data_IF_062228940943
#
_entry.id   IF_062228940943
#
_cell.length_a   1.000
_cell.length_b   1.000
_cell.length_c   1.000
_cell.angle_alpha   90.00
_cell.angle_beta   90.00
_cell.angle_gamma   90.00
#
_symmetry.space_group_name_H-M   'P 1'
#
loop_
_entity.id
_entity.type
_entity.pdbx_description
1 polymer ?
#
# COMPACT_ATOMS: atom_id res chain seq x y z
N UNK A 1 -0.53 -18.55 6.47
CA UNK A 1 -1.01 -17.63 7.40
C UNK A 1 -0.46 -16.50 7.29
N UNK A 2 -1.39 -15.34 7.49
CA UNK A 2 -1.42 -14.05 6.81
C UNK A 2 0.07 -13.52 7.51
N UNK A 3 0.55 -12.26 6.50
CA UNK A 3 1.45 -11.01 7.04
C UNK A 3 1.14 -10.70 7.61
N UNK A 4 0.95 -10.03 8.81
CA UNK A 4 0.79 -8.93 9.88
C UNK A 4 1.50 -7.29 9.30
N UNK A 5 2.73 -7.90 8.54
CA UNK A 5 3.54 -6.87 8.35
C UNK A 5 2.90 -5.88 7.06
N UNK A 6 2.09 -6.48 6.73
CA UNK A 6 1.18 -5.83 5.62
C UNK A 6 0.03 -4.72 5.68
N UNK A 7 -0.37 -4.78 6.69
CA UNK A 7 -1.29 -3.85 7.35
C UNK A 7 -0.23 -2.18 7.00
N UNK A 8 -1.08 -1.00 6.37
CA UNK A 8 -0.67 -0.22 6.05
C UNK A 8 -1.24 0.79 7.43
N UNK A 9 -0.37 1.20 7.83
CA UNK A 9 -0.66 2.28 8.72
C UNK A 9 -2.09 3.20 8.05
N UNK A 10 -2.09 3.65 6.86
CA UNK A 10 -2.75 4.22 6.57
C UNK A 10 -4.09 3.55 6.00
N UNK A 11 -4.37 1.97 6.14
CA UNK A 11 -5.50 1.45 5.01
C UNK A 11 -5.28 0.75 4.22
N UNK A 12 -4.12 0.96 3.74
CA UNK A 12 -3.40 0.22 2.50
C UNK A 12 -3.38 -1.06 2.91
N UNK A 13 -3.51 -1.95 1.91
CA UNK A 13 -2.36 -3.23 1.96
C UNK A 13 -1.23 -3.34 1.21
N UNK A 14 -0.20 -3.10 2.36
CA UNK A 14 0.73 -3.04 1.39
C UNK A 14 1.22 -4.19 0.66
N UNK A 15 0.83 -5.09 0.56
CA UNK A 15 1.33 -6.55 -0.45
C UNK A 15 0.52 -5.40 -2.04
N UNK A 16 -0.23 -4.87 -2.09
CA UNK A 16 -0.70 -3.85 -3.05
C UNK A 16 0.58 -2.35 -3.50
N UNK A 17 0.83 -2.13 -2.14
CA UNK A 17 1.76 -0.61 -2.75
C UNK A 17 2.80 -0.85 -3.28
N UNK A 18 2.75 0.13 -4.07
CA UNK A 18 3.60 0.30 -5.63
C UNK A 18 5.18 0.09 -5.03
N UNK A 19 5.58 0.58 -3.50
CA UNK A 19 6.68 0.58 -3.07
C UNK A 19 7.30 -0.66 -2.55
N UNK A 20 6.71 -1.42 -2.04
CA UNK A 20 6.32 -2.69 -1.06
C UNK A 20 6.33 -3.70 -2.84
N UNK A 21 5.74 -3.24 -3.32
CA UNK A 21 5.95 -4.29 -4.65
C UNK A 21 7.16 -4.04 -5.58
N UNK A 22 7.79 -3.02 -5.91
CA UNK A 22 8.44 -2.46 -6.34
C UNK A 22 9.77 -3.13 -5.93
N UNK A 23 10.10 -2.95 -4.66
CA UNK A 23 11.09 -3.79 -4.08
C UNK A 23 10.81 -5.62 -4.06
N UNK A 24 9.74 -6.10 -3.70
CA UNK A 24 9.61 -7.57 -3.78
C UNK A 24 9.51 -8.18 -4.65
N UNK A 25 9.21 -7.60 -6.25
CA UNK A 25 9.31 -8.02 -7.57
C UNK A 25 10.30 -7.60 -7.80
N UNK A 26 11.16 -6.60 -7.79
CA UNK A 26 12.58 -6.16 -8.01
C UNK A 26 12.14 -5.79 -10.68
N UNK A 27 13.04 -5.96 -11.16
CA UNK A 27 12.69 -6.10 -12.32
C UNK A 27 12.59 -4.57 -13.30
N UNK A 28 11.79 -4.85 -13.76
CA UNK A 28 11.49 -2.88 -14.78
C UNK A 28 10.70 -2.50 -13.87
N UNK A 29 9.49 -2.98 -13.12
CA UNK A 29 8.59 -2.01 -12.35
C UNK A 29 9.59 -1.15 -10.99
N UNK A 30 10.34 -1.89 -10.66
CA UNK A 30 11.66 -0.98 -9.44
C UNK A 30 12.43 -0.39 -10.29
N UNK A 31 12.88 -0.21 -11.74
CA UNK A 31 13.44 0.96 -12.56
C UNK A 31 12.53 1.96 -12.50
N UNK A 32 11.42 1.72 -13.28
CA UNK A 32 10.27 2.77 -13.58
C UNK A 32 10.31 3.50 -12.24
N UNK A 33 9.90 3.06 -11.31
CA UNK A 33 9.96 3.57 -9.69
C UNK A 33 10.87 4.31 -9.61
N UNK A 34 12.01 3.42 -9.34
CA UNK A 34 12.84 4.59 -9.05
C UNK A 34 13.46 5.77 -9.69
N UNK A 35 13.45 5.41 -11.14
CA UNK A 35 13.52 6.54 -11.93
C UNK A 35 12.29 7.78 -11.78
N UNK A 36 11.34 7.54 -11.79
CA UNK A 36 10.02 8.24 -11.20
C UNK A 36 10.69 9.14 -10.09
N UNK A 37 10.77 8.40 -9.12
CA UNK A 37 11.23 9.01 -7.77
C UNK A 37 12.43 9.81 -7.72
N UNK A 38 13.41 9.72 -9.27
CA UNK A 38 14.86 10.26 -9.12
C UNK A 38 15.66 9.48 -8.14
N UNK A 39 15.74 8.21 -7.73
CA UNK A 39 16.12 7.67 -7.16
C UNK A 39 17.31 6.38 -7.49
N UNK A 40 18.49 5.51 -7.04
CA UNK A 40 18.89 4.73 -7.04
C UNK A 40 17.93 3.73 -6.55
N UNK A 41 17.43 3.08 -7.44
CA UNK A 41 16.59 1.33 -7.12
C UNK A 41 16.84 0.53 -5.71
N UNK A 42 17.94 0.96 -5.43
CA UNK A 42 19.03 0.07 -3.65
C UNK A 42 18.05 1.27 -2.53
N UNK A 43 17.46 2.04 -3.27
CA UNK A 43 17.20 3.03 -1.96
C UNK A 43 14.95 3.15 -2.03
N UNK A 44 15.14 2.16 -2.65
CA UNK A 44 13.30 1.38 -3.18
C UNK A 44 13.36 0.28 -2.40
N UNK A 45 13.34 0.26 -0.71
CA UNK A 45 13.53 -0.66 0.15
C UNK A 45 12.21 -0.56 1.05
N UNK A 46 11.16 -1.55 0.84
CA UNK A 46 10.12 -1.89 2.13
C UNK A 46 9.95 -3.47 1.86
N UNK A 47 9.57 -3.70 3.71
CA UNK A 47 9.50 -4.76 4.72
C UNK A 47 7.69 -4.94 4.62
N UNK A 48 7.14 -3.91 4.35
CA UNK A 48 5.60 -3.43 5.04
C UNK A 48 5.84 -2.50 6.20
N UNK A 49 4.59 -1.93 6.34
CA UNK A 49 4.49 -1.04 7.03
C UNK A 49 4.44 -1.18 8.69
N UNK A 50 4.52 -2.45 9.21
CA UNK A 50 4.18 -2.68 10.36
C UNK A 50 6.07 -3.06 11.18
N UNK A 51 6.59 -3.61 9.66
CA UNK A 51 8.30 -4.13 9.49
C UNK A 51 8.92 -2.71 9.16
N UNK A 52 8.98 -1.82 9.34
CA UNK A 52 10.06 -0.53 8.58
C UNK A 52 11.31 -0.69 9.63
N UNK A 53 12.17 -0.42 8.86
CA UNK A 53 13.50 -0.11 9.08
C UNK A 53 14.18 1.12 8.61
N UNK A 54 14.82 1.89 9.10
CA UNK A 54 15.54 2.82 8.89
C UNK A 54 15.72 2.87 7.53
N UNK A 55 16.30 1.68 6.56
CA UNK A 55 16.64 1.63 5.14
C UNK A 55 15.32 1.45 4.65
N UNK A 56 14.18 1.74 4.90
CA UNK A 56 12.96 1.49 4.12
C UNK A 56 12.67 2.77 3.89
N UNK A 57 12.41 3.12 2.24
CA UNK A 57 11.52 4.24 1.57
C UNK A 57 10.31 4.15 2.49
N UNK A 58 9.46 3.41 2.91
CA UNK A 58 8.32 3.46 4.11
C UNK A 58 8.51 4.45 5.22
N UNK A 59 10.42 4.50 5.57
CA UNK A 59 10.31 5.65 6.91
C UNK A 59 9.84 6.78 6.08
N UNK A 60 10.33 7.12 5.11
CA UNK A 60 10.54 8.43 4.42
C UNK A 60 8.87 8.79 4.18
N UNK A 61 7.91 7.69 4.26
CA UNK A 61 6.66 8.44 4.17
C UNK A 61 5.77 9.03 5.05
N UNK A 62 5.37 10.41 4.29
CA UNK A 62 5.20 11.30 5.07
C UNK A 62 3.43 10.73 6.12
N UNK A 63 2.76 9.95 5.45
CA UNK A 63 1.87 9.50 6.79
C UNK A 63 2.43 8.63 8.08
N UNK A 64 3.51 7.76 7.67
CA UNK A 64 4.31 6.92 8.40
C UNK A 64 4.99 8.07 9.78
N UNK A 65 5.57 8.99 8.97
CA UNK A 65 6.06 10.34 10.07
C UNK A 65 5.08 10.96 10.46
N UNK A 66 4.29 11.46 10.53
CA UNK A 66 2.97 11.70 11.20
C UNK A 66 2.64 10.99 12.34
N UNK A 67 2.36 9.52 11.91
CA UNK A 67 1.71 8.60 13.00
C UNK A 67 3.43 8.72 13.61
N UNK A 68 4.19 8.37 13.54
CA UNK A 68 5.53 8.06 14.45
C UNK A 68 5.76 9.37 15.41
N UNK A 69 5.49 10.62 15.00
CA UNK A 69 5.24 12.00 15.84
C UNK A 69 4.55 12.13 16.83
N UNK A 70 3.47 11.33 17.02
CA UNK A 70 1.99 11.80 17.21
C UNK A 70 1.97 9.79 17.99
N UNK A 71 2.96 9.37 18.55
CA UNK A 71 2.56 7.99 19.20
C UNK A 71 2.20 6.82 18.45
N UNK A 72 1.46 7.04 17.48
CA UNK A 72 0.30 6.57 16.41
C UNK A 72 0.54 5.25 15.64
N UNK A 73 -0.37 4.10 16.12
CA UNK A 73 0.14 2.93 14.84
C UNK A 73 -0.61 3.12 13.62
N UNK A 74 -1.33 3.87 13.77
CA UNK A 74 -2.96 3.70 12.30
C UNK A 74 -3.36 5.29 12.63
N UNK A 75 -3.76 5.76 11.47
CA UNK A 75 -4.74 6.58 10.99
C UNK A 75 -5.97 7.42 11.73
N UNK A 76 -6.61 5.71 11.81
CA UNK A 76 -7.38 5.80 12.61
C UNK A 76 -7.87 6.06 14.27
N UNK A 77 -6.32 6.17 14.85
CA UNK A 77 -6.32 6.34 16.67
C UNK A 77 -6.28 8.16 16.46
N UNK A 78 -5.80 9.18 15.41
CA UNK A 78 -5.61 10.29 15.26
C UNK A 78 -7.42 10.87 15.42
N UNK A 79 -7.14 11.62 16.48
CA UNK A 79 -8.45 12.92 16.98
C UNK A 79 -9.16 13.96 15.69
N UNK A 80 -8.15 14.07 14.67
CA UNK A 80 -8.29 15.14 13.69
C UNK A 80 -8.68 13.75 12.50
N UNK A 81 -8.36 12.50 12.41
CA UNK A 81 -9.40 11.13 11.57
C UNK A 81 -10.39 11.43 12.27
N UNK A 82 -11.23 11.00 12.81
CA UNK A 82 -12.25 10.85 13.88
C UNK A 82 -13.17 11.76 13.24
N UNK A 83 -12.42 13.01 13.90
CA UNK A 83 -13.62 14.33 13.14
C UNK A 83 -13.39 14.31 11.67
N UNK A 84 -12.97 13.88 10.81
CA UNK A 84 -12.70 14.16 9.34
C UNK A 84 -11.83 15.02 9.22
N UNK A 85 -11.33 15.87 9.80
CA UNK A 85 -10.59 17.12 9.61
C UNK A 85 -9.27 16.79 9.22
N UNK A 86 -8.57 15.43 9.22
CA UNK A 86 -7.30 14.98 8.68
C UNK A 86 -7.01 15.72 7.07
N UNK A 87 -6.16 16.78 6.66
CA UNK A 87 -6.03 16.93 5.34
C UNK A 87 -5.09 15.81 4.94
N UNK A 88 -3.69 15.61 5.81
CA UNK A 88 -3.30 14.69 5.38
C UNK A 88 -3.85 13.66 4.76
N UNK A 89 -4.56 12.73 5.36
CA UNK A 89 -5.42 11.69 5.49
C UNK A 89 -6.32 12.20 4.32
N UNK A 90 -7.04 12.68 4.67
CA UNK A 90 -8.42 13.17 3.50
C UNK A 90 -7.60 13.13 2.05
N UNK A 91 -6.49 13.95 1.05
CA UNK A 91 -6.20 13.81 0.07
C UNK A 91 -5.12 11.92 0.02
N UNK A 92 -4.82 11.78 0.83
CA UNK A 92 -4.50 10.38 0.54
C UNK A 92 -5.65 9.57 0.11
N UNK A 93 -6.73 9.32 1.10
CA UNK A 93 -7.83 8.63 0.57
C UNK A 93 -8.37 9.00 -0.77
N UNK A 94 -8.53 10.47 -1.10
CA UNK A 94 -9.47 10.75 -2.53
C UNK A 94 -8.72 10.13 -3.30
N UNK A 95 -6.90 9.90 -3.52
CA UNK A 95 -6.18 9.68 -4.29
C UNK A 95 -6.70 7.86 -4.52
N UNK A 96 -6.80 7.25 -3.71
CA UNK A 96 -7.14 5.85 -3.53
C UNK A 96 -8.26 5.78 -4.45
N UNK A 97 -9.68 6.28 -3.77
CA UNK A 97 -10.42 6.34 -4.13
C UNK A 97 -10.40 6.30 -5.40
N UNK A 98 -9.78 7.65 -5.90
CA UNK A 98 -10.11 7.11 -8.00
C UNK A 98 -9.80 6.09 -8.52
N UNK A 99 -8.81 5.37 -7.92
CA UNK A 99 -8.40 3.74 -8.16
C UNK A 99 -9.36 2.72 -7.64
N UNK A 100 -10.90 3.41 -6.97
CA UNK A 100 -11.05 1.85 -6.15
C UNK A 100 -10.80 1.28 -5.05
N UNK A 101 -9.84 1.90 -4.22
CA UNK A 101 -9.46 1.64 -3.18
C UNK A 101 -10.37 2.46 -2.06
N UNK A 102 -10.81 1.80 -1.17
CA UNK A 102 -10.90 2.58 0.09
C UNK A 102 -10.75 2.39 1.17
N UNK A 103 -9.15 3.15 0.74
CA UNK A 103 -8.58 2.88 2.64
C UNK A 103 -9.56 3.08 3.38
N UNK A 104 -10.17 3.87 4.06
CA UNK A 104 -10.73 4.33 5.20
C UNK A 104 -12.31 3.22 5.63
N UNK A 105 -12.72 2.11 4.84
CA UNK A 105 -13.13 1.29 4.93
C UNK A 105 -12.30 0.02 5.44
N UNK A 106 -10.83 -0.12 4.68
CA UNK A 106 -9.96 -0.60 4.93
C UNK A 106 -9.78 -0.21 6.94
N UNK A 107 -9.61 0.53 7.33
CA UNK A 107 -9.34 0.79 8.45
C UNK A 107 -10.04 0.89 9.56
N UNK A 108 -11.08 0.84 9.05
CA UNK A 108 -12.37 0.69 9.95
C UNK A 108 -12.21 -1.44 10.45
N UNK A 109 -12.06 -2.05 9.03
CA UNK A 109 -12.46 -3.34 9.54
C UNK A 109 -10.78 -4.09 10.48
N UNK A 110 -9.78 -3.03 9.83
CA UNK A 110 -8.47 -3.26 11.20
C UNK A 110 -8.76 -2.85 12.62
N UNK A 111 -9.51 -1.57 12.67
CA UNK A 111 -10.26 -0.99 14.14
C UNK A 111 -11.15 -2.09 14.82
N UNK A 112 -11.95 -2.88 14.13
CA UNK A 112 -13.00 -4.08 14.40
C UNK A 112 -11.81 -5.47 15.03
N UNK A 113 -11.03 -5.64 14.36
CA UNK A 113 -9.81 -6.65 14.73
C UNK A 113 -10.01 -7.69 13.58
N UNK A 114 -11.19 -7.57 12.57
CA UNK A 114 -10.80 -8.20 11.32
C UNK A 114 -9.78 -8.08 10.35
N UNK A 115 -8.21 -8.12 11.15
CA UNK A 115 -7.20 -7.61 10.20
C UNK A 115 -6.79 -9.15 9.32
N UNK A 116 -6.75 -9.96 10.05
CA UNK A 116 -6.78 -11.24 8.98
C UNK A 116 -7.73 -11.64 8.29
N UNK A 117 -8.79 -11.42 8.29
CA UNK A 117 -9.85 -11.88 7.14
C UNK A 117 -9.49 -10.54 5.95
N UNK A 118 -9.53 -9.24 6.81
CA UNK A 118 -9.03 -8.19 5.53
C UNK A 118 -7.67 -8.36 4.45
N UNK A 119 -6.75 -8.65 5.22
CA UNK A 119 -5.24 -9.36 4.83
C UNK A 119 -5.26 -10.37 3.47
N UNK A 120 -6.02 -11.43 4.38
CA UNK A 120 -6.33 -12.58 3.24
C UNK A 120 -7.76 -11.99 1.70
N UNK A 121 -8.42 -11.38 2.23
CA UNK A 121 -9.07 -10.56 0.83
C UNK A 121 -8.46 -10.27 -0.09
N UNK A 122 -7.98 -8.95 0.62
CA UNK A 122 -6.84 -7.84 -0.22
C UNK A 122 -5.73 -8.68 -0.83
N UNK A 123 -5.21 -9.91 -0.22
CA UNK A 123 -4.10 -10.52 -1.07
C UNK A 123 -4.46 -11.67 -2.39
N UNK A 124 -5.70 -12.01 -2.32
CA UNK A 124 -6.81 -12.83 -3.34
C UNK A 124 -7.14 -11.83 -4.47
N UNK A 125 -7.25 -10.57 -3.66
CA UNK A 125 -7.81 -9.19 -4.70
C UNK A 125 -6.67 -8.63 -5.38
N UNK A 126 -5.78 -8.40 -5.39
CA UNK A 126 -4.54 -7.87 -5.81
C UNK A 126 -3.24 -8.60 -6.14
N UNK A 127 -3.82 -9.80 -7.21
CA UNK A 127 -3.33 -10.61 -7.86
C UNK A 127 -3.79 -10.66 -9.36
N UNK A 128 -3.08 -11.17 -10.05
CA UNK A 128 -2.63 -11.47 -11.52
C UNK A 128 -4.07 -12.08 -11.46
N UNK A 129 -5.24 -12.23 -12.74
CA UNK A 129 -5.94 -13.63 -12.68
C UNK A 129 -5.40 -14.59 -13.80
N UNK A 130 -4.48 -14.02 -14.09
CA UNK A 130 -3.74 -15.24 -15.53
C UNK A 130 -2.49 -16.10 -14.77
N UNK A 131 -1.46 -15.67 -13.53
CA UNK A 131 -0.31 -15.95 -13.21
C UNK A 131 -0.23 -15.82 -11.77
N UNK A 132 -1.30 -15.51 -11.27
CA UNK A 132 -1.56 -15.43 -9.82
C UNK A 132 -0.24 -14.55 -9.12
N UNK A 133 0.50 -13.69 -9.79
CA UNK A 133 1.32 -13.14 -8.89
C UNK A 133 0.85 -11.50 -8.13
N UNK A 134 1.64 -10.95 -7.34
CA UNK A 134 0.89 -9.99 -6.57
C UNK A 134 0.49 -8.67 -7.32
N UNK A 135 -0.11 -7.79 -7.36
CA UNK A 135 0.14 -6.80 -8.00
C UNK A 135 -0.41 -5.33 -7.32
N UNK A 136 0.77 -4.54 -8.11
CA UNK A 136 0.48 -3.43 -7.03
C UNK A 136 -1.15 -2.32 -7.31
N UNK A 137 -1.81 -1.76 -6.56
CA UNK A 137 -3.17 -0.87 -6.92
C UNK A 137 -3.17 -0.05 -8.16
N UNK A 138 -1.87 0.31 -8.60
CA UNK A 138 -1.64 1.51 -9.48
C UNK A 138 -0.28 0.76 -10.37
N UNK A 139 -0.37 1.89 -11.06
CA UNK A 139 0.58 1.70 -12.55
C UNK A 139 1.25 0.33 -13.48
N UNK A 140 0.20 -0.53 -13.54
CA UNK A 140 0.53 -1.77 -14.61
C UNK A 140 -0.02 -1.35 -16.07
N UNK A 141 -0.48 -0.40 -15.91
CA UNK A 141 -0.88 0.19 -17.40
C UNK A 141 -1.93 -0.58 -18.36
N UNK A 142 -2.42 -1.26 -17.83
CA UNK A 142 -3.21 -2.26 -17.84
C UNK A 142 -2.80 -3.65 -18.38
N UNK A 143 -1.83 -4.03 -18.01
CA UNK A 143 -0.98 -5.02 -18.29
C UNK A 143 0.17 -5.60 -17.04
N UNK A 144 -0.20 -6.69 -17.04
CA UNK A 144 0.44 -7.62 -15.85
C UNK A 144 2.01 -7.69 -16.14
N UNK A 145 2.47 -6.39 -15.38
CA UNK A 145 4.50 -6.92 -15.16
C UNK A 145 5.03 -8.22 -15.46
N UNK A 146 4.18 -9.26 -14.73
CA UNK A 146 5.01 -10.55 -14.67
C UNK A 146 4.90 -11.32 -15.66
N UNK A 147 3.53 -11.20 -16.60
CA UNK A 147 3.45 -11.87 -17.41
C UNK A 147 2.68 -11.82 -19.02
N UNK A 148 2.62 -10.14 -18.77
CA UNK A 148 2.39 -9.46 -20.20
C UNK A 148 0.90 -9.32 -20.16
N UNK A 149 -0.17 -10.62 -19.96
CA UNK A 149 -0.99 -10.02 -20.22
C UNK A 149 -2.06 -8.92 -19.56
N UNK A 150 -3.20 -8.80 -20.28
CA UNK A 150 -3.83 -7.77 -20.08
C UNK A 150 -4.72 -7.88 -18.71
N UNK A 151 -4.47 -6.53 -18.18
CA UNK A 151 -5.64 -6.49 -16.62
C UNK A 151 -6.24 -5.29 -16.81
N UNK A 152 -7.62 -5.78 -16.27
CA UNK A 152 -8.49 -4.98 -16.30
C UNK A 152 -8.52 -3.47 -15.63
N UNK A 153 -8.99 -2.47 -16.13
CA UNK A 153 -8.88 -1.00 -15.41
C UNK A 153 -9.05 -0.96 -14.53
N UNK A 154 -10.01 -1.87 -13.77
CA UNK A 154 -11.15 -1.75 -12.41
C UNK A 154 -10.70 -3.29 -11.54
N UNK A 155 -9.75 -2.89 -10.21
CA UNK A 155 -9.53 -4.45 -9.75
C UNK A 155 -11.32 -3.91 -8.66
N UNK A 156 -12.12 -3.98 -9.19
CA UNK A 156 -13.86 -3.99 -8.74
C UNK A 156 -14.25 -5.80 -8.77
#
# INVERSE_FOLDING_TARGET
MVDGNLVGRCGLYCGACGIYRANKDNGEFLKNLAEGFKCPSEKVKCEGCMALTLECWGSGCKIVQCLKNKGLNFCYQCNEYEKDACEKFGKLAQRYAKIGVNVRANLERIKKGETEDWLRESDEKYRCRSCGKPLPVYRTEGKCYHCGKNIPERFI
#
